data_IF_148403568739
#
_entry.id   IF_148403568739
#
_cell.length_a   1.000
_cell.length_b   1.000
_cell.length_c   1.000
_cell.angle_alpha   90.00
_cell.angle_beta   90.00
_cell.angle_gamma   90.00
#
_symmetry.space_group_name_H-M   'P 1'
#
loop_
_entity.id
_entity.type
_entity.pdbx_description
1 polymer ?
#
# COMPACT_ATOMS: atom_id res chain seq x y z
N UNK A 1 -14.04 2.74 -7.94
CA UNK A 1 -12.13 2.55 -8.43
C UNK A 1 -12.62 1.92 -9.91
N UNK A 2 -12.04 2.20 -10.97
CA UNK A 2 -12.10 1.73 -11.98
C UNK A 2 -10.56 1.10 -12.22
N UNK A 3 -10.54 -0.11 -13.20
CA UNK A 3 -9.51 -1.02 -12.78
C UNK A 3 -8.03 -0.51 -13.09
N UNK A 4 -8.10 0.51 -14.24
CA UNK A 4 -6.91 1.30 -14.26
C UNK A 4 -6.45 2.36 -13.10
N UNK A 5 -7.48 2.79 -11.59
CA UNK A 5 -7.04 3.45 -11.10
C UNK A 5 -6.90 2.36 -9.72
N UNK A 6 -7.40 1.28 -9.76
CA UNK A 6 -6.93 0.34 -8.58
C UNK A 6 -5.49 -0.15 -8.63
N UNK A 7 -5.25 -0.39 -10.84
CA UNK A 7 -3.66 -0.49 -10.94
C UNK A 7 -3.02 0.10 -10.13
N UNK A 8 -2.92 1.01 -10.58
CA UNK A 8 -2.00 2.31 -10.10
C UNK A 8 -2.28 2.26 -8.36
N UNK A 9 -3.03 2.46 -7.31
CA UNK A 9 -3.16 2.67 -6.02
C UNK A 9 -2.91 1.33 -5.53
N UNK A 10 -2.84 0.35 -6.20
CA UNK A 10 -1.72 -1.24 -5.52
C UNK A 10 -0.79 -0.70 -5.71
N UNK A 11 -0.02 -0.44 -7.59
CA UNK A 11 1.85 -0.23 -7.32
C UNK A 11 1.95 0.83 -6.15
N UNK A 12 1.08 1.84 -6.22
CA UNK A 12 1.36 3.20 -4.97
C UNK A 12 1.56 2.09 -3.33
N UNK A 13 0.47 1.53 -3.32
CA UNK A 13 0.54 0.77 -2.42
C UNK A 13 1.46 -0.09 -1.66
N UNK A 14 2.28 -1.08 -2.36
CA UNK A 14 3.44 -2.27 -2.72
C UNK A 14 4.49 -1.23 -2.31
N UNK A 15 4.61 0.15 -2.68
CA UNK A 15 5.62 0.94 -2.95
C UNK A 15 5.82 1.36 -1.49
N UNK A 16 4.51 2.24 -0.91
CA UNK A 16 4.57 2.38 0.79
C UNK A 16 4.96 1.50 1.56
N UNK A 17 4.28 0.05 1.16
CA UNK A 17 4.72 -1.02 2.06
C UNK A 17 5.79 -1.31 1.79
N UNK A 18 7.01 -1.18 0.92
CA UNK A 18 8.23 -1.74 0.57
C UNK A 18 9.53 -0.77 1.59
N UNK A 19 8.78 0.72 1.55
CA UNK A 19 9.62 1.77 1.89
C UNK A 19 9.07 2.37 3.23
N UNK A 20 8.11 2.49 3.16
CA UNK A 20 7.63 3.48 4.82
C UNK A 20 6.55 2.22 5.67
N UNK A 21 6.68 0.88 5.24
CA UNK A 21 6.22 -0.12 6.41
C UNK A 21 7.09 -0.49 7.58
N UNK A 22 6.69 0.43 8.78
CA UNK A 22 7.64 0.11 9.92
C UNK A 22 6.62 -0.70 11.22
N UNK A 23 5.45 -1.89 10.40
CA UNK A 23 4.75 -2.78 11.01
C UNK A 23 4.12 -2.20 11.81
N UNK A 24 4.25 -2.43 13.09
CA UNK A 24 2.95 -2.21 14.67
C UNK A 24 3.23 -0.79 14.27
N UNK A 25 3.91 0.35 13.37
CA UNK A 25 4.05 1.59 13.72
C UNK A 25 3.09 1.60 12.33
N UNK A 26 3.01 1.35 11.76
CA UNK A 26 2.07 1.66 10.13
C UNK A 26 2.95 2.05 9.30
N UNK A 27 2.53 2.90 8.23
CA UNK A 27 3.25 3.81 7.85
C UNK A 27 3.63 4.76 8.28
N UNK A 28 5.27 4.95 8.00
CA UNK A 28 5.74 6.09 8.18
C UNK A 28 6.02 7.04 7.10
N UNK A 29 6.21 8.45 6.83
CA UNK A 29 6.50 8.91 5.90
C UNK A 29 8.01 10.05 5.70
N UNK A 30 8.56 10.12 7.53
CA UNK A 30 9.42 10.61 7.88
C UNK A 30 9.87 12.18 6.83
N UNK A 31 8.84 12.45 6.81
CA UNK A 31 8.90 14.19 6.72
C UNK A 31 8.98 14.29 5.06
N UNK A 32 9.12 13.05 4.70
CA UNK A 32 9.41 12.84 2.76
C UNK A 32 7.98 13.38 1.88
N UNK A 33 7.92 14.77 1.74
CA UNK A 33 6.53 15.16 0.84
C UNK A 33 5.97 13.81 -0.03
N UNK A 34 7.12 13.29 -1.05
CA UNK A 34 6.61 11.67 -1.91
C UNK A 34 5.30 11.46 -1.03
N UNK A 35 6.20 10.58 0.32
CA UNK A 35 5.28 10.11 1.18
C UNK A 35 4.28 10.56 2.30
N UNK A 36 4.20 11.68 2.42
CA UNK A 36 3.02 12.62 2.64
C UNK A 36 1.88 12.44 1.68
N UNK A 37 2.12 13.09 0.65
CA UNK A 37 1.22 12.67 -0.49
C UNK A 37 1.01 11.30 -1.12
N UNK A 38 1.69 10.26 -0.78
CA UNK A 38 1.74 9.12 -1.17
C UNK A 38 0.28 8.55 0.14
N UNK A 39 0.65 8.94 1.27
CA UNK A 39 -0.28 8.36 2.57
C UNK A 39 -1.96 9.47 2.36
N UNK A 40 -1.85 11.14 1.71
CA UNK A 40 -3.11 11.39 1.73
C UNK A 40 -3.42 10.45 0.28
N UNK A 41 -3.50 10.85 -0.62
CA UNK A 41 -3.73 9.42 -1.70
C UNK A 41 -4.73 8.47 -1.16
N UNK A 42 -3.91 7.99 -0.73
CA UNK A 42 -4.44 6.15 0.00
C UNK A 42 -5.22 6.20 0.55
N UNK A 43 -5.69 7.06 1.72
CA UNK A 43 -6.23 8.06 2.33
C UNK A 43 -7.77 8.10 2.04
N UNK A 44 -7.78 9.27 0.84
CA UNK A 44 -8.51 9.51 -0.31
C UNK A 44 -9.44 8.46 -0.99
N UNK A 45 -8.84 7.46 -0.99
CA UNK A 45 -9.39 6.26 -1.03
C UNK A 45 -9.95 5.24 -0.22
N UNK A 46 -9.49 5.75 1.21
CA UNK A 46 -10.26 4.82 2.44
C UNK A 46 -8.95 3.64 2.71
N UNK A 47 -7.90 3.78 1.86
CA UNK A 47 -6.84 2.38 1.90
C UNK A 47 -5.95 2.64 3.31
N UNK A 48 -6.04 3.92 3.80
CA UNK A 48 -5.32 3.97 4.38
C UNK A 48 -5.89 4.95 5.99
N UNK A 49 -6.10 5.07 6.62
CA UNK A 49 -6.45 5.74 8.20
C UNK A 49 -4.85 6.93 8.40
N UNK A 50 -4.79 7.98 8.12
CA UNK A 50 -3.99 8.78 8.19
C UNK A 50 -3.94 9.44 9.47
N UNK A 51 -2.64 9.40 9.67
CA UNK A 51 -1.98 9.64 11.28
C UNK A 51 -0.75 10.61 11.17
N UNK A 52 -0.50 11.14 12.29
CA UNK A 52 0.81 12.07 12.56
C UNK A 52 1.47 11.78 11.90
N UNK A 53 2.25 11.88 10.91
CA UNK A 53 3.71 11.08 10.53
C UNK A 53 3.90 9.83 9.53
N UNK A 54 2.32 9.74 9.37
CA UNK A 54 2.05 8.61 8.45
C UNK A 54 0.96 7.82 8.39
N UNK A 55 0.23 6.34 8.80
CA UNK A 55 -1.17 6.07 8.53
C UNK A 55 -1.16 4.95 9.15
N UNK A 56 -2.44 4.31 9.15
CA UNK A 56 -2.55 2.74 8.92
C UNK A 56 -3.55 2.24 8.23
N UNK A 57 -2.83 1.10 7.63
CA UNK A 57 -3.72 0.00 6.79
C UNK A 57 -5.26 -0.53 7.08
N UNK A 58 -6.20 0.24 6.14
CA UNK A 58 -7.65 -0.07 6.96
C UNK A 58 -7.98 -1.60 6.08
N UNK A 59 -8.89 -2.24 6.76
CA UNK A 59 -9.19 -3.71 5.91
C UNK A 59 -8.98 -3.54 4.57
N UNK A 60 -9.56 -2.41 3.70
CA UNK A 60 -9.38 -1.95 2.19
C UNK A 60 -8.28 -2.05 2.00
N UNK A 61 -7.48 -1.53 2.50
CA UNK A 61 -6.34 -1.40 2.09
C UNK A 61 -5.25 -3.04 2.20
N UNK A 62 -5.28 -3.45 2.96
CA UNK A 62 -4.95 -4.47 3.27
C UNK A 62 -5.58 -5.35 2.11
N UNK A 63 -6.86 -5.28 1.54
CA UNK A 63 -7.49 -6.51 0.84
C UNK A 63 -7.05 -6.14 -0.39
N UNK A 64 -6.50 -4.58 -0.95
CA UNK A 64 -5.84 -4.61 -2.12
C UNK A 64 -4.17 -4.84 -1.85
N UNK A 65 -3.86 -5.51 -0.83
CA UNK A 65 -2.59 -5.74 -1.04
C UNK A 65 -2.05 -7.08 -1.09
N UNK A 66 -3.29 -7.95 -0.91
CA UNK A 66 -3.35 -9.16 -0.24
C UNK A 66 -3.81 -9.85 -1.60
N UNK A 67 -4.03 -9.13 -2.82
CA UNK A 67 -4.56 -9.49 -4.13
C UNK A 67 -3.96 -10.33 -4.82
N UNK A 68 -2.36 -10.44 -4.64
CA UNK A 68 -1.13 -11.40 -4.99
C UNK A 68 -0.18 -11.96 -4.82
N UNK A 69 -0.01 -12.30 -3.09
CA UNK A 69 0.67 -13.25 -2.91
C UNK A 69 0.57 -14.72 -3.41
N UNK A 70 -0.86 -14.87 -3.68
CA UNK A 70 -1.51 -15.78 -4.28
C UNK A 70 -0.91 -16.28 -5.37
N UNK A 71 -0.96 -15.15 -6.35
CA UNK A 71 -0.72 -15.54 -7.96
C UNK A 71 1.14 -15.47 -8.04
N UNK A 72 1.79 -14.56 -7.58
CA UNK A 72 3.15 -14.49 -7.80
C UNK A 72 3.88 -15.54 -7.42
N UNK A 73 3.54 -16.23 -5.91
CA UNK A 73 4.41 -17.28 -5.48
C UNK A 73 4.61 -18.70 -6.42
N UNK A 74 2.96 -18.80 -6.81
CA UNK A 74 2.52 -19.92 -7.83
C UNK A 74 3.51 -19.65 -8.68
N UNK A 75 3.40 -18.66 -10.07
CA UNK A 75 4.17 -18.15 -10.90
C UNK A 75 5.79 -18.57 -10.75
N UNK A 76 6.36 -18.13 -9.47
CA UNK A 76 7.68 -18.30 -9.55
C UNK A 76 8.42 -19.47 -9.37
N UNK A 77 7.10 -20.52 -8.16
CA UNK A 77 7.82 -21.61 -8.54
C UNK A 77 7.37 -22.86 -9.54
N UNK A 78 6.67 -22.04 -10.03
CA UNK A 78 6.98 -22.86 -12.05
C UNK A 78 7.93 -22.35 -12.99
N UNK A 79 8.88 -21.70 -12.34
CA UNK A 79 9.85 -21.42 -13.04
C UNK A 79 11.53 -21.81 -12.68
N UNK A 80 11.30 -22.48 -11.62
CA UNK A 80 12.18 -23.48 -11.02
C UNK A 80 12.30 -24.67 -11.52
#
# INVERSE_FOLDING_TARGET
MTPEERTILKALAHMCLQYMDEGPEGLVHKSMGAGENAVEVLASYGLVKPELGGGFWTDEGLGLLNDEWASDRASFLQRM
#
